data_IF_057733808824
#
_entry.id   IF_057733808824
#
_cell.length_a   1.000
_cell.length_b   1.000
_cell.length_c   1.000
_cell.angle_alpha   90.00
_cell.angle_beta   90.00
_cell.angle_gamma   90.00
#
_symmetry.space_group_name_H-M   'P 1'
#
loop_
_entity.id
_entity.type
_entity.pdbx_description
1 polymer ?
#
# COMPACT_ATOMS: atom_id res chain seq x y z
N UNK A 1 3.75 -11.44 -25.25
CA UNK A 1 4.35 -10.67 -24.63
C UNK A 1 4.19 -10.65 -23.17
N UNK A 2 5.03 -11.02 -22.29
CA UNK A 2 4.39 -10.92 -20.91
C UNK A 2 4.43 -10.01 -19.93
N UNK A 3 3.30 -9.50 -19.08
CA UNK A 3 2.93 -8.57 -18.71
C UNK A 3 4.14 -7.86 -17.64
N UNK A 4 4.96 -8.64 -16.85
CA UNK A 4 5.86 -8.77 -16.21
C UNK A 4 7.22 -8.22 -16.98
N UNK A 5 7.32 -8.60 -18.25
CA UNK A 5 7.94 -7.34 -18.84
C UNK A 5 8.07 -6.44 -19.25
N UNK A 6 6.90 -5.62 -19.03
CA UNK A 6 6.47 -4.53 -19.74
C UNK A 6 6.89 -3.42 -18.97
N UNK A 7 6.34 -4.45 -17.16
CA UNK A 7 5.96 -3.14 -16.33
C UNK A 7 7.36 -2.94 -14.93
N UNK A 8 8.15 -4.00 -15.90
CA UNK A 8 9.97 -4.02 -15.61
C UNK A 8 10.69 -2.86 -16.14
N UNK A 9 10.16 -2.95 -17.61
CA UNK A 9 10.85 -1.53 -18.24
C UNK A 9 10.15 -0.75 -18.24
N UNK A 10 9.01 -0.20 -17.65
CA UNK A 10 8.08 1.24 -17.26
C UNK A 10 8.53 1.65 -15.92
N UNK A 11 8.69 0.29 -15.08
CA UNK A 11 8.71 1.12 -13.70
C UNK A 11 10.25 1.35 -13.20
N UNK A 12 10.77 0.05 -13.04
CA UNK A 12 11.99 -0.70 -12.58
C UNK A 12 13.32 -0.65 -13.41
N UNK A 13 13.10 -0.17 -14.71
CA UNK A 13 14.05 -0.32 -15.09
C UNK A 13 15.58 0.71 -15.38
N UNK A 14 14.93 2.23 -14.58
CA UNK A 14 15.50 3.42 -14.48
C UNK A 14 15.64 3.74 -12.69
N UNK A 15 16.49 4.24 -12.50
CA UNK A 15 16.63 4.56 -11.10
C UNK A 15 15.59 5.64 -10.71
N UNK A 16 15.69 6.49 -11.48
CA UNK A 16 14.72 7.26 -11.05
C UNK A 16 13.14 7.53 -11.00
N UNK A 17 12.95 6.71 -12.06
CA UNK A 17 11.18 5.73 -12.21
C UNK A 17 11.00 4.89 -10.82
N UNK A 18 12.15 4.15 -10.39
CA UNK A 18 11.88 3.29 -9.61
C UNK A 18 11.74 3.96 -8.10
N UNK A 19 12.79 4.99 -7.93
CA UNK A 19 12.83 5.88 -6.70
C UNK A 19 10.83 6.17 -6.67
N UNK A 20 10.52 6.91 -7.69
CA UNK A 20 9.20 7.61 -8.18
C UNK A 20 8.39 6.61 -7.53
N UNK A 21 8.62 5.61 -7.89
CA UNK A 21 7.60 4.22 -7.91
C UNK A 21 7.54 3.71 -6.57
N UNK A 22 8.45 3.83 -5.64
CA UNK A 22 8.78 3.43 -4.64
C UNK A 22 8.13 4.34 -3.62
N UNK A 23 8.26 5.54 -3.76
CA UNK A 23 7.73 6.36 -2.87
C UNK A 23 6.30 6.79 -3.20
N UNK A 24 5.62 6.78 -4.31
CA UNK A 24 4.27 6.61 -4.50
C UNK A 24 3.65 5.75 -4.40
N UNK A 25 4.17 4.07 -4.62
CA UNK A 25 3.57 3.03 -3.37
C UNK A 25 3.80 2.76 -2.56
N UNK A 26 4.57 3.35 -1.68
CA UNK A 26 4.88 3.85 -0.10
C UNK A 26 3.69 4.83 0.66
N UNK A 27 3.13 5.91 -0.01
CA UNK A 27 2.15 6.60 0.46
C UNK A 27 0.87 6.18 0.42
N UNK A 28 0.39 5.60 -0.83
CA UNK A 28 -0.70 4.32 -1.25
C UNK A 28 -0.43 3.15 -0.24
N UNK A 29 0.14 3.10 0.18
CA UNK A 29 -0.04 1.73 0.65
C UNK A 29 -0.22 2.55 2.07
N UNK A 30 0.66 3.28 2.79
CA UNK A 30 0.32 3.85 3.76
C UNK A 30 -0.70 4.05 4.61
N UNK A 31 -1.67 4.83 3.34
CA UNK A 31 -2.97 5.20 3.86
C UNK A 31 -3.87 3.72 3.64
N UNK A 32 -3.44 2.91 2.61
CA UNK A 32 -4.67 1.90 2.49
C UNK A 32 -4.28 0.66 3.71
N UNK A 33 -2.89 0.20 3.93
CA UNK A 33 -2.53 -0.27 4.97
C UNK A 33 -3.07 0.46 6.51
N UNK A 34 -3.28 1.40 6.83
CA UNK A 34 -3.87 2.19 7.79
C UNK A 34 -5.17 1.34 8.60
N UNK A 35 -5.84 2.02 6.93
CA UNK A 35 -7.71 2.12 6.97
C UNK A 35 -8.11 0.63 7.17
N UNK A 36 -7.07 -0.28 6.23
CA UNK A 36 -7.48 -1.84 6.33
C UNK A 36 -6.99 -2.26 7.45
N UNK A 37 -6.01 -2.00 8.54
CA UNK A 37 -5.56 -2.20 9.46
C UNK A 37 -6.69 -2.25 10.58
N UNK A 38 -6.89 -0.64 10.59
CA UNK A 38 -7.81 -0.26 11.18
C UNK A 38 -8.88 -0.61 11.43
N UNK A 39 -9.61 -1.05 9.78
CA UNK A 39 -11.09 -2.44 9.78
C UNK A 39 -10.97 -3.65 10.07
N UNK A 40 -9.89 -3.84 9.78
CA UNK A 40 -9.35 -5.52 10.28
C UNK A 40 -9.41 -5.56 11.61
N UNK A 41 -8.77 -4.86 12.17
CA UNK A 41 -8.74 -5.07 13.85
C UNK A 41 -10.35 -4.45 14.52
N UNK A 42 -11.14 -3.78 14.02
CA UNK A 42 -12.42 -3.38 14.41
C UNK A 42 -12.73 -4.61 14.26
N UNK A 43 -13.32 -5.42 12.75
CA UNK A 43 -13.68 -6.48 13.12
C UNK A 43 -13.20 -7.67 13.68
N UNK A 44 -12.24 -7.61 13.95
CA UNK A 44 -11.83 -8.83 14.80
C UNK A 44 -11.58 -8.22 16.31
N UNK A 45 -11.51 -7.33 16.55
CA UNK A 45 -11.90 -7.21 18.10
C UNK A 45 -13.49 -6.45 18.14
N UNK A 46 -14.61 -6.69 17.75
CA UNK A 46 -15.82 -6.16 17.39
C UNK A 46 -16.42 -6.64 18.93
N UNK A 47 -16.37 -5.30 19.64
CA UNK A 47 -17.31 -4.96 20.85
C UNK A 47 -16.03 -5.02 22.53
N UNK A 48 -14.92 -4.84 22.05
CA UNK A 48 -13.82 -4.83 23.27
C UNK A 48 -12.92 -3.45 22.88
N UNK A 49 -13.34 -2.86 22.91
CA UNK A 49 -13.04 -0.97 21.98
C UNK A 49 -13.85 -0.08 22.30
N UNK A 50 -13.37 0.43 23.70
CA UNK A 50 -13.78 1.71 24.35
C UNK A 50 -13.16 2.76 23.28
N UNK A 51 -14.07 3.16 22.14
CA UNK A 51 -13.51 4.75 21.46
C UNK A 51 -13.07 5.39 22.50
N UNK A 52 -12.20 6.24 22.53
CA UNK A 52 -12.34 7.60 22.64
C UNK A 52 -12.35 8.80 21.42
N UNK A 53 -13.11 9.84 22.07
CA UNK A 53 -13.77 10.74 21.18
C UNK A 53 -12.52 11.52 19.53
#
# INVERSE_FOLDING_TARGET
>A
MALGGKVYNLLFRRTSTFALTIVVGAVVFERVFDQGADALYEYMNHGAILSPP
#
